data_IF_941761637136
#
_entry.id   IF_941761637136
#
_cell.length_a   1.000
_cell.length_b   1.000
_cell.length_c   1.000
_cell.angle_alpha   90.00
_cell.angle_beta   90.00
_cell.angle_gamma   90.00
#
_symmetry.space_group_name_H-M   'P 1'
#
loop_
_entity.id
_entity.type
_entity.pdbx_description
1 polymer ?
#
# COMPACT_ATOMS: atom_id res chain seq x y z
N UNK A 1 21.55 -5.06 22.48
CA UNK A 1 21.02 -4.32 22.90
C UNK A 1 19.24 -4.64 22.06
N UNK A 2 18.43 -4.26 22.95
CA UNK A 2 17.17 -4.11 22.91
C UNK A 2 16.40 -3.43 22.13
N UNK A 3 15.32 -3.63 21.53
CA UNK A 3 14.46 -2.64 20.34
C UNK A 3 13.73 -1.68 21.11
N UNK A 4 13.63 -0.63 20.74
CA UNK A 4 12.47 0.63 21.40
C UNK A 4 11.40 1.05 20.39
N UNK A 5 10.37 1.10 20.65
CA UNK A 5 9.42 1.60 19.91
C UNK A 5 9.93 2.89 19.20
N UNK A 6 9.99 3.16 17.85
CA UNK A 6 10.21 4.33 17.33
C UNK A 6 9.13 5.17 16.92
N UNK A 7 8.33 4.51 16.00
CA UNK A 7 7.05 5.18 15.14
C UNK A 7 5.89 3.73 15.52
N UNK A 8 4.81 4.39 15.51
CA UNK A 8 3.30 4.11 15.99
C UNK A 8 2.40 4.75 14.57
N UNK A 9 1.86 3.56 14.20
CA UNK A 9 0.76 4.29 12.94
C UNK A 9 -0.36 3.46 13.45
N UNK A 10 -1.40 4.02 13.25
CA UNK A 10 -3.15 3.80 13.77
C UNK A 10 -3.57 4.20 13.63
N UNK A 11 -5.14 4.54 13.31
CA UNK A 11 -6.37 5.19 12.84
C UNK A 11 -5.30 6.58 12.33
N UNK A 12 -6.00 7.95 12.61
CA UNK A 12 -5.52 9.13 12.30
C UNK A 12 -3.78 9.27 11.84
N UNK A 13 -3.38 8.65 12.96
CA UNK A 13 -1.96 8.77 12.74
C UNK A 13 -1.48 7.96 11.60
N UNK A 14 -1.60 6.65 11.34
CA UNK A 14 -1.49 5.81 9.93
C UNK A 14 -2.23 6.99 8.42
N UNK A 15 -3.51 7.48 8.98
CA UNK A 15 -3.88 8.30 7.54
C UNK A 15 -3.07 9.82 7.52
N UNK A 16 -2.26 10.33 8.55
CA UNK A 16 -1.76 11.09 8.38
C UNK A 16 0.22 11.26 8.25
N UNK A 17 0.78 9.84 8.57
CA UNK A 17 1.88 9.61 8.16
C UNK A 17 2.28 8.77 6.98
N UNK A 18 1.39 8.97 6.27
CA UNK A 18 1.27 8.58 4.89
C UNK A 18 1.50 9.34 3.55
N UNK A 19 2.05 9.33 2.52
CA UNK A 19 1.92 9.96 1.27
C UNK A 19 0.60 9.11 0.73
N UNK A 20 -0.11 10.05 -0.31
CA UNK A 20 -1.21 9.29 -1.31
C UNK A 20 -0.84 9.31 -2.94
N UNK A 21 -0.09 8.45 -3.10
CA UNK A 21 0.07 8.13 -4.84
C UNK A 21 -1.04 8.58 -5.50
N UNK A 22 -0.93 9.53 -6.44
CA UNK A 22 -2.07 9.67 -7.48
C UNK A 22 -1.31 9.72 -8.64
N UNK A 23 0.13 9.07 -8.51
CA UNK A 23 0.22 9.26 -10.64
C UNK A 23 -0.22 7.53 -11.11
N UNK A 24 -0.04 7.31 -12.55
CA UNK A 24 0.39 6.61 -12.83
C UNK A 24 0.67 5.39 -12.68
N UNK A 25 0.27 3.37 -12.29
CA UNK A 25 0.91 2.88 -11.97
C UNK A 25 2.47 2.55 -12.14
N UNK A 26 3.25 2.18 -11.45
CA UNK A 26 4.67 1.94 -12.22
C UNK A 26 4.72 0.19 -12.49
N UNK A 27 3.99 0.02 -12.09
CA UNK A 27 3.68 -1.77 -12.77
C UNK A 27 2.70 -1.69 -13.83
N UNK A 28 2.34 -0.52 -13.95
CA UNK A 28 1.53 -0.66 -15.36
C UNK A 28 -0.08 -1.39 -15.29
N UNK A 29 -0.41 -1.49 -13.94
CA UNK A 29 -1.76 -2.07 -13.29
C UNK A 29 -3.10 -1.26 -14.14
N UNK A 30 -4.32 -1.84 -14.11
CA UNK A 30 -5.46 -0.93 -14.19
C UNK A 30 -6.04 -0.62 -13.08
N UNK A 31 -5.57 0.52 -12.57
CA UNK A 31 -5.95 1.11 -11.56
C UNK A 31 -5.86 2.86 -11.18
N UNK A 32 -6.47 3.30 -10.75
CA UNK A 32 -6.61 4.66 -10.45
C UNK A 32 -6.38 5.01 -9.08
N UNK A 33 -5.02 5.47 -8.81
CA UNK A 33 -5.07 5.68 -7.45
C UNK A 33 -5.59 7.26 -6.95
N UNK A 34 -6.37 7.11 -5.83
CA UNK A 34 -6.63 8.45 -5.22
C UNK A 34 -5.87 9.05 -4.96
N UNK A 35 -6.73 10.31 -4.58
CA UNK A 35 -6.46 11.33 -3.50
C UNK A 35 -6.19 11.25 -2.44
N UNK A 36 -5.81 11.15 -1.31
CA UNK A 36 -6.61 11.14 0.76
C UNK A 36 -8.07 11.54 0.69
N UNK A 37 -8.07 12.99 -0.43
CA UNK A 37 -9.64 13.71 0.27
C UNK A 37 -10.55 12.62 -0.45
N UNK A 38 -9.98 11.84 -1.88
CA UNK A 38 -11.23 11.10 -2.74
C UNK A 38 -11.26 10.03 -2.30
N UNK A 39 -10.23 9.57 -1.84
CA UNK A 39 -10.48 8.10 -1.37
C UNK A 39 -11.47 8.14 0.05
N UNK A 40 -10.98 9.00 0.94
CA UNK A 40 -11.95 9.30 1.86
C UNK A 40 -14.13 9.48 1.95
N UNK A 41 -13.65 10.44 0.75
CA UNK A 41 -15.09 10.76 0.01
C UNK A 41 -15.97 9.62 -0.88
N UNK A 42 -15.01 8.84 -1.26
CA UNK A 42 -15.31 7.47 -2.06
C UNK A 42 -15.52 6.48 -0.84
N UNK A 43 -15.10 6.47 0.66
CA UNK A 43 -15.22 5.63 1.53
C UNK A 43 -14.49 4.09 1.46
N UNK A 44 -13.52 4.04 0.03
CA UNK A 44 -12.22 3.42 0.03
C UNK A 44 -11.72 2.97 1.06
N UNK A 45 -10.94 4.28 1.76
CA UNK A 45 -10.29 4.36 2.61
C UNK A 45 -11.11 5.06 4.44
N UNK A 46 -11.16 4.58 5.32
CA UNK A 46 -11.79 5.01 6.50
C UNK A 46 -10.83 4.17 7.82
N UNK A 47 -11.40 4.92 8.81
CA UNK A 47 -10.89 4.72 10.46
C UNK A 47 -12.27 3.81 10.69
N UNK A 48 -12.37 2.89 11.65
CA UNK A 48 -13.63 2.34 12.40
C UNK A 48 -13.60 3.50 13.84
N UNK A 49 -14.61 2.56 14.39
CA UNK A 49 -14.32 3.33 15.97
C UNK A 49 -13.25 2.57 16.96
N UNK A 50 -12.45 1.67 16.59
CA UNK A 50 -11.56 0.87 17.04
C UNK A 50 -10.23 1.33 16.89
N UNK A 51 -10.03 2.40 15.94
CA UNK A 51 -9.11 2.98 14.71
C UNK A 51 -8.01 1.86 13.87
N UNK A 52 -9.17 1.04 13.49
CA UNK A 52 -8.56 0.22 12.56
C UNK A 52 -8.98 1.12 11.48
N UNK A 53 -7.43 0.88 10.49
CA UNK A 53 -7.83 1.79 9.12
C UNK A 53 -8.16 0.71 8.11
N UNK A 54 -9.37 1.13 7.51
CA UNK A 54 -9.73 0.33 5.90
C UNK A 54 -8.95 1.23 4.88
N UNK A 55 -8.22 0.24 4.11
CA UNK A 55 -7.48 0.50 2.39
C UNK A 55 -8.35 -0.25 1.47
N UNK A 56 -8.92 0.43 0.96
CA UNK A 56 -9.45 -0.76 0.08
C UNK A 56 -9.79 -0.21 -1.11
N UNK A 57 -10.68 -0.70 -2.02
CA UNK A 57 -10.75 -0.46 -3.93
C UNK A 57 -12.26 0.09 -3.67
N UNK A 58 -12.36 0.24 -5.40
CA UNK A 58 -13.95 0.49 -5.88
C UNK A 58 -14.09 -1.43 -5.58
N UNK A 59 -15.00 -1.23 -5.22
CA UNK A 59 -16.33 -2.22 -5.58
C UNK A 59 -17.44 -2.42 -5.64
N UNK A 60 -18.33 -1.08 -6.50
CA UNK A 60 -19.62 -0.85 -6.64
C UNK A 60 -19.29 -0.21 -8.32
N UNK A 61 -18.96 0.17 -8.57
CA UNK A 61 -18.69 0.35 -9.95
C UNK A 61 -17.83 -0.10 -10.79
N UNK A 62 -18.52 -0.18 -12.59
CA UNK A 62 -18.24 -0.81 -13.31
C UNK A 62 -17.18 -0.01 -14.30
N UNK A 63 -15.76 -0.93 -14.65
CA UNK A 63 -15.03 0.62 -15.18
C UNK A 63 -14.89 -0.46 -16.85
N UNK A 64 -14.93 0.33 -17.88
CA UNK A 64 -14.57 0.48 -19.41
C UNK A 64 -12.81 0.01 -19.41
N UNK A 65 -12.20 -1.10 -19.84
CA UNK A 65 -11.18 -1.21 -20.50
C UNK A 65 -10.11 0.44 -21.06
N UNK A 66 -11.12 1.13 -21.51
CA UNK A 66 -10.32 2.40 -21.48
C UNK A 66 -10.37 3.52 -20.53
N UNK A 67 -10.89 3.15 -19.41
CA UNK A 67 -10.89 4.02 -18.10
C UNK A 67 -9.59 3.73 -17.53
N UNK A 68 -8.94 4.85 -16.71
CA UNK A 68 -7.68 4.98 -15.88
C UNK A 68 -7.64 3.15 -15.12
N UNK A 69 -8.59 3.07 -14.58
CA UNK A 69 -8.49 1.95 -14.06
C UNK A 69 -9.60 1.82 -13.00
N UNK A 70 -9.34 0.73 -12.15
CA UNK A 70 -10.37 0.58 -10.79
C UNK A 70 -10.02 1.50 -9.96
N UNK A 71 -10.72 2.45 -8.98
CA UNK A 71 -10.31 3.32 -7.80
C UNK A 71 -9.43 2.60 -7.11
N UNK A 72 -8.18 2.90 -6.00
CA UNK A 72 -7.33 2.28 -5.26
C UNK A 72 -6.96 3.22 -4.61
N UNK A 73 -5.89 2.73 -3.52
CA UNK A 73 -4.87 3.27 -3.07
C UNK A 73 -3.28 3.24 -3.04
N UNK A 74 -2.26 3.74 -3.13
CA UNK A 74 -1.05 3.62 -2.53
C UNK A 74 -0.53 4.66 -2.06
N UNK A 75 -0.56 4.17 -1.16
CA UNK A 75 0.50 5.05 0.42
C UNK A 75 1.67 4.61 0.46
N UNK A 76 2.63 5.79 0.69
CA UNK A 76 4.27 5.39 1.27
C UNK A 76 4.53 6.36 2.34
N UNK A 77 5.06 5.95 3.52
CA UNK A 77 5.80 6.36 4.55
C UNK A 77 6.42 8.04 4.84
N UNK A 78 6.10 8.60 5.18
CA UNK A 78 6.74 9.79 5.90
C UNK A 78 8.08 9.55 5.90
N UNK A 79 8.20 8.36 7.27
CA UNK A 79 9.69 8.15 7.35
C UNK A 79 10.38 7.02 6.58
N UNK A 80 11.50 7.27 6.53
CA UNK A 80 12.38 6.33 5.54
C UNK A 80 12.90 5.82 7.44
N UNK A 81 13.77 4.48 6.75
CA UNK A 81 14.50 3.82 7.53
C UNK A 81 14.84 3.25 6.95
N UNK A 82 16.99 2.86 7.77
CA UNK A 82 17.80 2.45 7.03
C UNK A 82 18.11 1.04 7.64
N UNK A 83 17.42 0.96 8.84
CA UNK A 83 17.21 -0.72 9.55
C UNK A 83 16.10 -0.19 10.52
N UNK A 84 15.80 -1.75 11.27
CA UNK A 84 14.68 -1.49 12.14
C UNK A 84 14.03 -2.94 12.39
N UNK A 85 12.97 -2.95 13.68
CA UNK A 85 12.06 -3.98 13.48
C UNK A 85 10.51 -4.02 12.93
N UNK A 86 9.91 -3.89 12.07
CA UNK A 86 8.93 -3.66 11.50
C UNK A 86 7.59 -4.49 11.62
N UNK A 87 6.77 -4.12 12.42
CA UNK A 87 6.03 -5.22 13.11
C UNK A 87 4.20 -4.70 12.34
N UNK A 88 3.39 -4.80 11.83
CA UNK A 88 2.41 -4.87 11.04
C UNK A 88 1.24 -5.90 11.66
N UNK A 89 0.33 -5.39 12.14
CA UNK A 89 -1.10 -6.23 12.43
C UNK A 89 -2.10 -6.23 11.44
N UNK A 90 -2.78 -7.35 11.21
CA UNK A 90 -3.66 -6.86 9.79
C UNK A 90 -4.92 -7.70 10.43
N UNK A 91 -6.04 -6.82 10.63
CA UNK A 91 -6.95 -8.08 10.67
C UNK A 91 -7.82 -8.54 9.82
N UNK A 92 -7.22 -7.98 8.19
CA UNK A 92 -7.64 -8.12 7.06
C UNK A 92 -7.10 -7.81 5.81
N UNK A 93 -6.93 -8.78 4.96
CA UNK A 93 -5.73 -8.22 3.79
C UNK A 93 -7.04 -8.43 2.23
N UNK A 94 -6.48 -7.90 0.93
CA UNK A 94 -7.48 -8.28 0.03
C UNK A 94 -7.55 -9.97 -0.07
N UNK A 95 -8.58 -9.93 -0.80
CA UNK A 95 -8.73 -11.38 -0.97
C UNK A 95 -8.00 -12.04 -2.43
N UNK A 96 -7.85 -13.24 -2.41
CA UNK A 96 -7.17 -14.21 -3.76
C UNK A 96 -8.23 -13.95 -4.51
N UNK A 97 -8.26 -12.43 -5.34
CA UNK A 97 -9.31 -12.77 -6.78
C UNK A 97 -8.80 -12.84 -7.96
N UNK A 98 -9.53 -12.58 -8.92
CA UNK A 98 -8.64 -12.14 -10.42
C UNK A 98 -8.66 -10.72 -10.24
N UNK A 99 -7.36 -10.45 -10.67
CA UNK A 99 -7.05 -9.42 -11.05
C UNK A 99 -6.17 -8.38 -10.10
N UNK A 100 -6.75 -8.81 -8.64
CA UNK A 100 -6.10 -8.58 -8.15
C UNK A 100 -4.42 -8.55 -7.61
N UNK A 101 -3.80 -7.27 -7.09
CA UNK A 101 -1.93 -7.53 -6.81
C UNK A 101 -2.45 -6.88 -5.84
N UNK A 102 -2.29 -7.07 -4.51
CA UNK A 102 -2.22 -6.58 -3.21
C UNK A 102 -0.83 -6.44 -2.60
N UNK A 103 0.28 -5.46 -2.26
CA UNK A 103 1.54 -5.47 -1.59
C UNK A 103 1.22 -4.59 -0.39
N UNK A 104 2.26 -5.33 0.63
CA UNK A 104 2.88 -4.25 1.69
C UNK A 104 4.06 -4.16 1.52
N UNK A 105 4.96 -3.85 1.26
CA UNK A 105 6.63 -4.08 0.73
C UNK A 105 7.19 -2.42 1.52
N UNK A 106 8.49 -2.64 1.08
CA UNK A 106 9.70 -1.39 1.88
C UNK A 106 10.53 -1.27 -0.09
N UNK A 107 10.84 -0.07 0.13
CA UNK A 107 11.78 0.18 -1.35
C UNK A 107 12.53 1.71 -0.87
N UNK A 108 13.51 1.56 -1.71
CA UNK A 108 14.33 2.53 -1.59
C UNK A 108 13.78 4.08 -2.43
N UNK A 109 13.16 4.99 -1.31
CA UNK A 109 12.85 5.79 -2.51
C UNK A 109 13.97 7.48 -1.91
N UNK A 110 15.01 7.26 -1.55
CA UNK A 110 16.18 8.29 -1.39
C UNK A 110 16.21 8.65 -2.51
N UNK A 111 16.88 9.71 -2.99
CA UNK A 111 17.37 10.40 -3.97
C UNK A 111 18.73 10.33 -4.69
N UNK A 112 19.60 9.16 -3.93
CA UNK A 112 20.93 8.92 -3.55
C UNK A 112 21.50 8.02 -4.90
N UNK A 113 20.69 7.89 -5.87
CA UNK A 113 21.01 8.00 -7.45
C UNK A 113 20.37 6.60 -7.45
N UNK A 114 19.67 5.72 -6.75
CA UNK A 114 18.93 4.19 -7.09
C UNK A 114 18.07 4.53 -6.63
N UNK A 115 16.71 4.99 -7.39
CA UNK A 115 15.19 5.36 -7.30
C UNK A 115 15.00 3.71 -7.82
N UNK A 116 14.05 3.41 -7.04
CA UNK A 116 12.70 2.24 -7.20
C UNK A 116 12.99 2.13 -9.03
N UNK A 117 12.94 0.96 -9.80
CA UNK A 117 12.68 -0.31 -9.12
C UNK A 117 14.86 -0.82 -8.73
N UNK A 118 15.86 -0.05 -9.10
CA UNK A 118 17.19 -0.09 -8.86
C UNK A 118 17.81 0.46 -7.68
N UNK A 119 16.77 0.56 -6.99
CA UNK A 119 17.30 1.10 -5.29
C UNK A 119 16.95 -0.35 -4.19
N UNK A 120 16.87 -1.16 -5.04
CA UNK A 120 16.23 -2.15 -4.22
C UNK A 120 14.93 -1.96 -3.32
N UNK A 121 14.05 -3.37 -3.36
CA UNK A 121 12.95 -3.63 -2.64
C UNK A 121 12.91 -4.99 -1.88
N UNK A 122 12.29 -4.93 -0.64
CA UNK A 122 11.33 -5.81 0.31
C UNK A 122 10.02 -6.38 -0.02
N UNK A 123 9.42 -7.32 -0.59
CA UNK A 123 8.21 -7.42 -0.48
C UNK A 123 7.84 -8.79 0.97
N UNK A 124 7.07 -7.97 1.69
CA UNK A 124 6.53 -8.73 2.91
C UNK A 124 5.45 -9.65 2.46
N UNK A 125 4.15 -8.70 2.12
CA UNK A 125 3.31 -9.87 1.60
C UNK A 125 3.08 -9.46 0.61
N UNK A 126 2.98 -10.34 -0.59
CA UNK A 126 2.93 -9.96 -2.22
C UNK A 126 2.16 -11.47 -2.45
N UNK A 127 1.15 -10.85 -3.60
CA UNK A 127 0.46 -11.72 -4.00
C UNK A 127 -0.27 -11.47 -5.30
N UNK A 128 -0.91 -12.03 -6.34
CA UNK A 128 -1.73 -11.95 -7.55
C UNK A 128 -2.42 -12.58 -7.85
N UNK A 129 -4.10 -12.10 -8.48
CA UNK A 129 -4.87 -13.18 -8.81
C UNK A 129 -5.21 -13.75 -7.66
N UNK A 130 -5.53 -15.10 -7.90
CA UNK A 130 -6.26 -16.39 -6.59
C UNK A 130 -4.95 -16.90 -6.01
N UNK A 131 -3.90 -16.36 -6.37
CA UNK A 131 -2.43 -16.82 -4.93
C UNK A 131 -3.22 -16.97 -3.79
N UNK A 132 -2.77 -18.48 -3.04
CA UNK A 132 -3.18 -18.32 -1.63
C UNK A 132 -2.46 -18.59 -0.87
N UNK A 133 -1.04 -18.49 -0.75
CA UNK A 133 0.24 -18.28 -0.74
C UNK A 133 0.68 -17.62 -0.75
N UNK A 134 1.66 -16.43 0.15
CA UNK A 134 2.13 -15.24 0.61
C UNK A 134 3.72 -15.24 -0.43
N UNK A 135 3.71 -14.84 -1.26
CA UNK A 135 5.00 -14.62 -1.94
C UNK A 135 5.99 -13.33 -1.37
N UNK A 136 7.19 -13.73 -0.65
CA UNK A 136 7.84 -12.88 -0.31
C UNK A 136 9.12 -12.97 -1.14
N UNK A 137 9.66 -11.60 -1.80
CA UNK A 137 10.83 -11.55 -2.19
C UNK A 137 11.90 -10.45 -1.76
N UNK A 138 13.13 -10.19 -2.55
CA UNK A 138 13.76 -9.09 -2.72
C UNK A 138 13.96 -8.78 -4.25
N UNK A 139 14.31 -7.47 -4.19
CA UNK A 139 14.75 -6.83 -5.11
C UNK A 139 16.28 -6.34 -5.43
N UNK A 140 17.65 -6.77 -5.88
CA UNK A 140 18.49 -5.96 -5.43
C UNK A 140 19.40 -5.39 -7.22
#
# INVERSE_FOLDING_TARGET
MAYSLSTHYAGQGLIDGFNFFTGQDPTHGFVDYLSKEEAMTSNIVSIDEFNRVKLGVDSINTYSTSDRGRPSVRLTSNHHFTHGLFIADFAHMPSSTCGTWPTFWTFNSEGNGSFWPKGGEVDIIEGANTAQRNLFSAHT
#
